data_IF_495652523335
#
_entry.id   IF_495652523335
#
_cell.length_a   1.000
_cell.length_b   1.000
_cell.length_c   1.000
_cell.angle_alpha   90.00
_cell.angle_beta   90.00
_cell.angle_gamma   90.00
#
_symmetry.space_group_name_H-M   'P 1'
#
loop_
_entity.id
_entity.type
_entity.pdbx_description
1 polymer ?
#
# COMPACT_ATOMS: atom_id res chain seq x y z
N UNK A 1 -8.55 28.34 0.40
CA UNK A 1 -10.09 28.68 -0.31
C UNK A 1 -9.89 27.54 -1.11
N UNK A 2 -10.71 26.56 -0.33
CA UNK A 2 -10.52 24.83 -0.94
C UNK A 2 -11.42 25.04 -2.38
N UNK A 3 -10.94 24.34 -3.27
CA UNK A 3 -11.46 24.05 -4.77
C UNK A 3 -12.73 23.39 -4.81
N UNK A 4 -13.99 23.99 -4.54
CA UNK A 4 -15.31 23.07 -4.40
C UNK A 4 -15.52 22.36 -5.63
N UNK A 5 -14.65 22.24 -6.66
CA UNK A 5 -15.04 21.37 -7.88
C UNK A 5 -14.35 19.41 -7.24
N UNK A 6 -13.42 19.80 -6.60
CA UNK A 6 -12.83 17.97 -6.01
C UNK A 6 -14.04 17.40 -5.31
N UNK A 7 -14.37 18.03 -4.27
CA UNK A 7 -15.20 17.27 -3.56
C UNK A 7 -16.73 16.76 -4.06
N UNK A 8 -17.27 17.53 -5.18
CA UNK A 8 -18.50 17.17 -6.24
C UNK A 8 -18.08 16.04 -7.02
N UNK A 9 -17.00 16.33 -7.56
CA UNK A 9 -16.38 14.43 -8.27
C UNK A 9 -16.06 13.58 -7.47
N UNK A 10 -15.66 13.34 -6.14
CA UNK A 10 -15.62 12.36 -5.39
C UNK A 10 -16.92 12.26 -4.85
N UNK A 11 -17.62 12.54 -4.57
CA UNK A 11 -19.20 12.29 -4.03
C UNK A 11 -19.97 11.68 -5.35
N UNK A 12 -20.08 12.23 -6.57
CA UNK A 12 -20.32 11.89 -7.90
C UNK A 12 -19.85 10.55 -7.99
N UNK A 13 -18.28 10.41 -8.00
CA UNK A 13 -17.91 8.39 -8.08
C UNK A 13 -18.54 8.04 -7.26
N UNK A 14 -18.53 8.25 -5.59
CA UNK A 14 -19.27 7.57 -4.93
C UNK A 14 -20.81 6.99 -5.43
N UNK A 15 -21.36 8.07 -5.43
CA UNK A 15 -22.54 7.73 -6.32
C UNK A 15 -23.37 6.26 -7.22
N UNK A 16 -21.79 6.58 -8.30
CA UNK A 16 -21.67 5.75 -9.13
C UNK A 16 -21.62 4.13 -8.57
N UNK A 17 -20.48 4.16 -7.72
CA UNK A 17 -20.25 3.06 -6.92
C UNK A 17 -21.72 2.60 -6.19
N UNK A 18 -22.55 3.14 -5.44
CA UNK A 18 -23.55 2.75 -4.85
C UNK A 18 -24.68 2.52 -5.75
N UNK A 19 -25.04 3.15 -6.75
CA UNK A 19 -25.85 2.64 -7.95
C UNK A 19 -25.56 1.29 -8.66
N UNK A 20 -23.92 1.00 -8.81
CA UNK A 20 -23.55 0.12 -8.97
C UNK A 20 -23.52 -1.54 -8.39
N UNK A 21 -23.25 -0.96 -6.79
CA UNK A 21 -23.39 -2.50 -6.02
C UNK A 21 -25.32 -2.73 -5.64
N UNK A 22 -26.23 -1.73 -6.18
CA UNK A 22 -27.73 -1.87 -5.91
C UNK A 22 -27.82 -2.59 -7.42
N UNK A 23 -27.11 -2.62 -8.27
CA UNK A 23 -27.36 -3.56 -9.72
C UNK A 23 -26.57 -4.67 -9.40
N UNK A 24 -25.63 -4.97 -9.10
CA UNK A 24 -24.82 -5.54 -8.95
C UNK A 24 -23.90 -5.94 -7.54
N UNK A 25 -24.82 -6.54 -6.65
CA UNK A 25 -24.43 -6.56 -5.46
C UNK A 25 -22.92 -6.60 -5.54
N UNK A 26 -22.00 -6.64 -4.21
CA UNK A 26 -20.64 -6.67 -4.34
C UNK A 26 -20.66 -8.37 -3.87
N UNK A 27 -19.61 -8.64 -3.89
CA UNK A 27 -18.93 -10.12 -3.21
C UNK A 27 -18.06 -9.77 -2.57
N UNK A 28 -17.97 -10.33 -1.38
CA UNK A 28 -17.03 -10.17 -0.29
C UNK A 28 -15.54 -10.64 -1.13
N UNK A 29 -14.69 -9.59 -0.70
CA UNK A 29 -13.47 -9.76 -1.50
C UNK A 29 -12.72 -10.84 -0.57
N UNK A 30 -13.29 -11.95 0.92
CA UNK A 30 -12.68 -12.57 1.41
C UNK A 30 -13.50 -13.79 0.83
N UNK A 31 -14.17 -14.36 0.44
CA UNK A 31 -14.75 -15.34 0.28
C UNK A 31 -15.47 -15.53 -0.40
N UNK A 32 -16.08 -14.18 -0.98
CA UNK A 32 -17.13 -14.32 -2.64
C UNK A 32 -18.16 -14.07 -2.43
N UNK A 33 -19.46 -14.28 -0.85
CA UNK A 33 -20.15 -14.15 -0.91
C UNK A 33 -20.92 -12.99 -1.47
N UNK A 34 -22.02 -12.88 -2.00
CA UNK A 34 -22.73 -11.81 -2.14
C UNK A 34 -23.27 -10.92 -1.42
N UNK A 35 -23.46 -9.37 -1.20
CA UNK A 35 -24.23 -8.66 -0.80
C UNK A 35 -23.09 -7.68 0.31
N UNK A 36 -21.86 -7.86 0.43
CA UNK A 36 -21.10 -7.13 1.30
C UNK A 36 -19.77 -6.93 0.97
N UNK A 37 -19.05 -5.88 0.46
CA UNK A 37 -17.46 -5.84 0.15
C UNK A 37 -17.06 -6.94 1.16
N UNK A 38 -17.35 -6.73 2.54
CA UNK A 38 -16.56 -7.32 3.54
C UNK A 38 -17.55 -8.01 4.55
N UNK A 39 -18.23 -9.05 4.45
CA UNK A 39 -18.87 -9.65 5.17
C UNK A 39 -18.46 -10.06 6.60
N UNK A 40 -19.81 -10.33 7.66
CA UNK A 40 -19.22 -10.69 9.08
C UNK A 40 -18.45 -11.44 9.13
N UNK A 41 -18.55 -12.96 8.45
CA UNK A 41 -17.47 -14.01 9.07
C UNK A 41 -16.63 -13.97 8.56
N UNK A 42 -16.14 -12.81 7.34
CA UNK A 42 -14.52 -12.99 6.87
C UNK A 42 -13.85 -11.86 7.98
N UNK A 43 -14.75 -10.34 8.94
CA UNK A 43 -14.49 -9.76 9.29
C UNK A 43 -13.93 -10.09 10.62
N UNK A 44 -14.70 -11.21 10.61
CA UNK A 44 -14.39 -11.96 12.45
C UNK A 44 -12.74 -12.71 12.16
N UNK A 45 -12.95 -13.34 10.73
CA UNK A 45 -11.54 -14.01 10.96
C UNK A 45 -10.18 -13.14 10.66
N UNK A 46 -10.45 -11.71 10.54
CA UNK A 46 -9.25 -10.95 10.47
C UNK A 46 -8.76 -11.08 11.49
N UNK A 47 -7.32 -11.41 11.09
CA UNK A 47 -6.49 -10.96 12.26
C UNK A 47 -5.33 -9.25 12.32
N UNK A 48 -5.82 -8.70 13.28
CA UNK A 48 -4.97 -7.72 12.97
C UNK A 48 -3.40 -7.54 13.72
N UNK A 49 -2.57 -6.76 13.58
CA UNK A 49 -1.59 -6.07 13.10
C UNK A 49 -1.57 -5.73 15.00
N UNK A 50 -1.74 -6.24 16.29
CA UNK A 50 -1.98 -5.63 17.42
C UNK A 50 -0.58 -5.97 18.11
N UNK A 51 -0.87 -4.60 19.37
CA UNK A 51 0.88 -5.61 20.18
C UNK A 51 1.70 -4.34 19.56
N UNK A 52 3.05 -4.47 20.43
CA UNK A 52 3.95 -3.37 20.39
C UNK A 52 5.23 -3.89 19.17
N UNK A 53 5.53 -2.92 18.09
CA UNK A 53 5.66 -3.02 16.49
C UNK A 53 7.05 -2.10 16.86
N UNK A 54 8.23 -2.72 15.55
CA UNK A 54 8.99 -1.91 15.34
C UNK A 54 8.50 -0.28 14.93
N UNK A 55 9.29 0.67 15.55
CA UNK A 55 8.74 2.10 15.28
C UNK A 55 8.88 2.29 14.15
N UNK A 56 9.90 1.94 13.20
CA UNK A 56 10.94 1.97 11.91
C UNK A 56 9.94 1.20 10.91
N UNK A 57 9.51 -0.62 10.98
CA UNK A 57 9.15 -1.27 10.02
C UNK A 57 7.65 -1.73 10.02
N UNK A 58 7.64 -1.35 11.60
CA UNK A 58 6.27 -2.22 12.14
C UNK A 58 6.02 -3.41 12.21
N UNK A 59 7.51 -4.14 12.02
CA UNK A 59 7.20 -5.59 12.61
C UNK A 59 6.62 -5.78 14.11
N UNK A 60 6.14 -7.22 14.43
CA UNK A 60 5.65 -7.54 16.04
C UNK A 60 6.99 -7.20 16.36
N UNK A 61 7.73 -6.28 17.54
CA UNK A 61 8.35 -6.29 18.25
C UNK A 61 8.28 -5.99 19.49
N UNK A 62 8.95 -6.79 21.03
CA UNK A 62 7.87 -6.69 22.70
C UNK A 62 9.36 -5.69 23.29
N UNK A 63 10.66 -5.50 22.58
CA UNK A 63 11.83 -5.00 23.36
C UNK A 63 11.93 -3.85 23.19
N UNK A 64 12.55 -3.05 22.60
CA UNK A 64 13.01 -2.27 22.12
C UNK A 64 12.03 -1.20 20.90
N UNK A 65 12.21 0.19 21.02
CA UNK A 65 11.52 1.03 19.50
C UNK A 65 12.38 0.44 18.33
N UNK A 66 13.16 -0.38 17.98
CA UNK A 66 13.20 -0.45 16.54
C UNK A 66 14.26 -2.31 16.94
N UNK A 67 13.45 -2.86 16.06
CA UNK A 67 13.89 -4.33 15.67
C UNK A 67 15.12 -4.56 15.31
N UNK A 68 15.77 -5.79 15.43
CA UNK A 68 17.07 -6.25 15.03
C UNK A 68 17.53 -5.99 14.10
N UNK A 69 16.24 -6.13 12.59
CA UNK A 69 17.17 -5.96 11.05
C UNK A 69 16.90 -4.54 10.90
N UNK A 70 16.24 -3.63 11.35
CA UNK A 70 16.15 -2.34 11.45
C UNK A 70 17.81 -1.75 12.49
N UNK A 71 17.91 -2.13 13.59
CA UNK A 71 19.38 -1.79 13.80
C UNK A 71 20.45 -2.53 13.11
N UNK A 72 20.41 -3.67 12.08
CA UNK A 72 21.90 -3.64 11.29
C UNK A 72 21.61 -2.90 10.48
N UNK A 73 20.18 -2.41 9.70
CA UNK A 73 20.53 -1.84 8.90
C UNK A 73 19.37 -1.26 8.37
N UNK A 74 19.29 0.27 8.68
CA UNK A 74 18.37 1.52 8.94
C UNK A 74 18.13 1.31 7.43
N UNK A 75 16.59 1.37 7.33
CA UNK A 75 16.14 1.76 5.98
C UNK A 75 16.11 2.90 5.86
N UNK A 76 15.47 3.41 4.44
CA UNK A 76 15.71 4.80 4.00
C UNK A 76 13.81 5.13 4.51
N UNK A 77 13.33 4.36 4.44
CA UNK A 77 11.83 4.96 4.75
C UNK A 77 11.58 5.51 6.59
N UNK A 78 11.49 6.43 6.91
CA UNK A 78 10.97 6.71 8.13
C UNK A 78 10.16 5.88 9.34
N UNK A 79 8.93 5.56 8.74
CA UNK A 79 8.21 4.69 9.21
C UNK A 79 7.06 3.69 8.41
N UNK A 80 7.00 2.77 8.53
CA UNK A 80 6.04 1.88 8.04
C UNK A 80 5.18 1.10 8.93
N UNK A 81 3.50 1.13 8.33
CA UNK A 81 3.01 -0.29 9.16
C UNK A 81 2.01 -0.73 8.37
N UNK A 82 1.97 -2.15 8.49
CA UNK A 82 0.75 -2.44 7.81
C UNK A 82 -0.55 -2.66 8.64
N UNK A 83 -2.03 -2.58 7.70
CA UNK A 83 -2.94 -2.85 8.96
C UNK A 83 -3.02 -4.57 9.48
N UNK A 84 -2.70 -5.48 9.22
CA UNK A 84 -3.33 -6.69 9.05
C UNK A 84 -2.13 -7.95 8.63
N UNK A 85 -2.29 -8.96 9.76
CA UNK A 85 -1.47 -10.15 8.98
C UNK A 85 -1.84 -10.33 7.52
N UNK A 86 -0.66 -11.06 6.47
CA UNK A 86 -1.10 -11.22 5.49
C UNK A 86 -1.93 -12.69 5.27
N UNK A 87 -2.97 -13.31 5.70
CA UNK A 87 -3.61 -14.49 5.95
C UNK A 87 -4.98 -14.17 5.01
N UNK A 88 -5.55 -15.65 5.31
CA UNK A 88 -6.85 -15.24 4.53
C UNK A 88 -8.12 -15.58 5.96
N UNK A 89 -8.87 -14.67 5.47
CA UNK A 89 -9.46 -14.34 3.84
C UNK A 89 -8.80 -12.73 3.65
N UNK A 90 -8.16 -12.05 4.55
CA UNK A 90 -7.74 -10.66 3.59
C UNK A 90 -6.52 -11.03 2.81
N UNK A 91 -5.88 -12.06 2.93
CA UNK A 91 -4.96 -12.27 1.47
C UNK A 91 -5.77 -12.50 0.19
N UNK A 92 -6.82 -12.75 0.39
CA UNK A 92 -7.75 -13.52 -0.65
C UNK A 92 -8.26 -12.35 -1.19
N UNK A 93 -8.57 -11.11 -0.67
CA UNK A 93 -8.56 -9.62 -0.71
C UNK A 93 -7.78 -9.21 -1.85
N UNK A 94 -6.54 -8.73 -1.23
CA UNK A 94 -5.56 -8.41 -2.00
C UNK A 94 -5.01 -9.01 -3.10
N UNK A 95 -5.18 -10.41 -3.04
CA UNK A 95 -4.47 -11.05 -4.46
C UNK A 95 -5.79 -11.12 -5.36
N UNK A 96 -7.00 -10.67 -5.14
CA UNK A 96 -8.04 -10.25 -5.92
C UNK A 96 -8.07 -8.73 -6.72
N UNK A 97 -7.30 -7.72 -5.54
CA UNK A 97 -6.90 -6.42 -6.01
C UNK A 97 -6.29 -6.80 -7.18
N UNK A 98 -5.27 -7.52 -7.03
CA UNK A 98 -3.70 -7.63 -8.30
C UNK A 98 -4.14 -7.79 -9.39
N UNK A 99 -5.31 -8.84 -9.78
CA UNK A 99 -5.85 -9.53 -10.70
C UNK A 99 -6.88 -9.35 -11.69
N UNK A 100 -7.95 -9.01 -10.71
CA UNK A 100 -9.32 -8.78 -10.84
C UNK A 100 -9.64 -7.01 -11.64
N UNK A 101 -8.71 -6.43 -11.35
CA UNK A 101 -8.73 -4.70 -11.63
C UNK A 101 -10.00 -3.82 -10.98
N UNK A 102 -10.63 -4.59 -10.26
CA UNK A 102 -11.77 -3.73 -9.59
C UNK A 102 -11.55 -2.90 -8.36
N UNK A 103 -12.02 -1.39 -8.76
CA UNK A 103 -11.64 -0.19 -8.43
C UNK A 103 -12.47 -0.30 -6.80
N UNK A 104 -13.58 -0.23 -6.90
CA UNK A 104 -14.63 -0.66 -5.90
C UNK A 104 -13.64 -1.56 -4.61
N UNK A 105 -13.36 -2.80 -4.88
CA UNK A 105 -12.59 -3.71 -4.15
C UNK A 105 -11.33 -2.48 -3.97
N UNK A 106 -10.75 -2.09 -4.05
CA UNK A 106 -9.62 -1.26 -3.85
C UNK A 106 -10.19 0.33 -3.34
N UNK A 107 -11.22 0.21 -3.23
CA UNK A 107 -11.99 1.81 -2.04
C UNK A 107 -12.22 0.81 -1.11
N UNK A 108 -12.87 -0.30 -0.97
CA UNK A 108 -13.43 -0.98 0.36
C UNK A 108 -12.18 -1.37 0.99
N UNK A 109 -11.22 -1.56 0.34
CA UNK A 109 -9.45 -2.21 1.02
C UNK A 109 -9.08 -0.76 1.88
N UNK A 110 -8.98 0.08 0.53
CA UNK A 110 -8.68 1.85 1.40
C UNK A 110 -9.13 2.08 2.79
N UNK A 111 -10.11 1.93 2.70
CA UNK A 111 -11.21 1.71 4.81
C UNK A 111 -10.12 1.72 5.36
N UNK A 112 -9.43 0.46 5.75
CA UNK A 112 -8.53 -0.38 6.43
C UNK A 112 -7.72 0.45 6.63
N UNK A 113 -6.60 0.96 5.54
CA UNK A 113 -5.70 1.89 5.77
C UNK A 113 -5.71 3.47 6.08
N UNK A 114 -7.67 3.83 5.98
CA UNK A 114 -7.58 4.93 6.54
C UNK A 114 -8.04 5.00 7.94
N UNK A 115 -8.65 4.16 8.30
CA UNK A 115 -8.64 3.25 10.03
C UNK A 115 -7.29 3.57 10.29
N UNK A 116 -6.28 3.20 10.22
CA UNK A 116 -5.18 2.52 10.43
C UNK A 116 -4.41 4.01 10.52
N UNK A 117 -4.23 4.67 9.45
CA UNK A 117 -3.64 5.85 9.33
C UNK A 117 -4.34 6.84 10.46
N UNK A 118 -5.81 7.11 10.72
CA UNK A 118 -6.21 7.78 12.09
C UNK A 118 -5.81 7.67 13.47
N UNK A 119 -5.72 6.17 13.60
CA UNK A 119 -4.98 5.87 14.67
C UNK A 119 -3.59 6.20 14.73
N UNK A 120 -3.08 6.06 13.80
CA UNK A 120 -1.46 6.89 13.71
C UNK A 120 -0.99 8.33 14.31
N UNK A 121 -2.06 8.78 13.66
CA UNK A 121 -1.75 10.19 13.70
C UNK A 121 -0.72 11.14 12.93
N UNK A 122 -0.46 10.36 11.74
CA UNK A 122 0.75 10.59 10.81
C UNK A 122 0.17 12.23 10.25
N UNK A 123 1.53 12.78 9.92
CA UNK A 123 1.08 14.10 9.20
C UNK A 123 1.95 13.75 8.41
N UNK A 124 1.01 14.09 6.66
CA UNK A 124 1.72 13.68 5.45
C UNK A 124 1.04 14.78 4.08
N UNK A 125 1.95 14.97 3.17
CA UNK A 125 1.45 16.47 2.04
C UNK A 125 1.14 15.75 1.16
N UNK A 126 1.11 14.52 0.70
CA UNK A 126 1.12 14.00 -0.49
C UNK A 126 1.01 12.32 -0.34
N UNK A 127 -0.12 12.01 -1.25
CA UNK A 127 -0.17 10.31 -1.05
C UNK A 127 0.10 9.57 -2.89
N UNK A 128 1.06 8.53 -2.60
CA UNK A 128 1.66 8.35 -4.04
C UNK A 128 1.37 6.66 -3.84
N UNK A 129 0.88 5.80 -4.95
CA UNK A 129 1.01 4.68 -4.95
C UNK A 129 2.48 4.11 -5.36
N UNK A 130 3.16 2.90 -4.62
CA UNK A 130 3.93 2.29 -5.22
C UNK A 130 4.38 2.31 -6.73
N UNK A 131 4.96 2.66 -7.62
CA UNK A 131 4.72 2.14 -9.31
C UNK A 131 5.19 0.77 -9.47
N UNK A 132 4.17 0.30 -10.41
CA UNK A 132 4.77 -1.07 -11.46
C UNK A 132 5.60 -0.88 -11.95
N UNK A 133 6.17 -1.97 -12.70
CA UNK A 133 6.88 -2.69 -13.65
C UNK A 133 6.21 -2.46 -14.94
N UNK A 134 7.09 -2.11 -16.13
CA UNK A 134 6.40 -1.89 -17.50
C UNK A 134 5.76 -3.32 -17.83
N UNK A 135 6.04 -4.31 -16.98
CA UNK A 135 6.24 -5.95 -17.69
C UNK A 135 4.71 -5.83 -16.52
N UNK A 136 4.82 -5.76 -15.27
CA UNK A 136 3.09 -5.90 -14.57
C UNK A 136 2.51 -4.87 -15.23
N UNK A 137 2.64 -3.43 -15.59
CA UNK A 137 1.54 -2.89 -16.24
C UNK A 137 1.02 -3.53 -17.84
N UNK A 138 1.41 -4.30 -18.28
CA UNK A 138 0.93 -4.74 -19.47
C UNK A 138 0.46 -6.20 -19.36
N UNK A 139 0.78 -6.33 -18.55
CA UNK A 139 -0.24 -7.97 -17.68
C UNK A 139 -1.44 -7.67 -16.98
N UNK A 140 -1.50 -6.44 -16.30
CA UNK A 140 -2.47 -5.99 -15.29
C UNK A 140 -3.65 -5.27 -16.38
N UNK A 141 -2.81 -4.14 -16.95
CA UNK A 141 -3.71 -3.05 -17.35
C UNK A 141 -4.13 -1.39 -16.61
N UNK A 142 -3.41 -1.95 -14.93
CA UNK A 142 -3.66 -0.88 -13.92
C UNK A 142 -2.73 -1.30 -12.99
N UNK A 143 -2.90 -0.38 -12.01
CA UNK A 143 -2.34 -0.33 -10.94
C UNK A 143 -2.69 -0.41 -9.32
N UNK A 144 -2.66 -1.86 -8.77
CA UNK A 144 -3.50 -2.26 -7.76
C UNK A 144 -3.11 -0.84 -6.42
N UNK A 145 -1.89 -0.55 -6.42
CA UNK A 145 -1.66 0.45 -5.52
C UNK A 145 -2.27 1.91 -5.38
N UNK A 146 -2.75 2.33 -6.92
CA UNK A 146 -3.24 3.19 -7.28
C UNK A 146 -4.68 3.05 -6.60
N UNK A 147 -5.41 2.05 -6.89
CA UNK A 147 -6.78 1.65 -6.38
C UNK A 147 -7.29 1.98 -5.02
N UNK A 148 -5.98 2.26 -4.13
CA UNK A 148 -5.67 2.20 -2.78
C UNK A 148 -5.58 3.71 -2.46
N UNK A 149 -4.71 4.01 -3.33
CA UNK A 149 -4.04 5.42 -2.58
C UNK A 149 -5.00 6.79 -3.12
N UNK A 150 -5.03 6.71 -4.24
CA UNK A 150 -6.25 7.34 -5.29
C UNK A 150 -7.72 7.72 -3.54
N UNK A 151 -8.28 7.05 -2.83
CA UNK A 151 -9.06 7.37 -2.02
C UNK A 151 -8.73 7.84 -0.70
N UNK A 152 -7.76 7.40 -0.34
CA UNK A 152 -6.65 7.99 0.99
C UNK A 152 -6.55 9.20 0.51
N UNK A 153 -5.89 9.93 -0.33
CA UNK A 153 -5.94 11.27 -0.93
C UNK A 153 -7.35 12.01 -0.45
N UNK A 154 -8.29 11.61 -1.53
CA UNK A 154 -8.77 12.05 -1.65
C UNK A 154 -9.96 12.02 -0.12
N UNK A 155 -10.04 11.22 1.20
CA UNK A 155 -10.30 11.16 2.48
C UNK A 155 -9.37 12.06 3.41
N UNK A 156 -8.17 12.18 2.82
CA UNK A 156 -7.21 13.42 3.46
C UNK A 156 -7.33 14.47 2.92
N UNK A 157 -8.00 14.69 1.55
CA UNK A 157 -7.91 16.43 0.81
C UNK A 157 -6.25 16.77 0.95
N UNK A 158 -5.72 15.58 0.51
CA UNK A 158 -4.09 15.70 -0.12
C UNK A 158 -4.18 15.48 -1.54
N UNK A 159 -3.03 16.25 -1.96
CA UNK A 159 -2.40 16.09 -3.17
C UNK A 159 -2.31 14.14 -3.75
N UNK A 160 -2.53 13.69 -5.24
CA UNK A 160 -2.40 12.34 -5.35
C UNK A 160 -1.32 12.50 -6.35
N UNK A 161 -0.28 12.21 -6.52
CA UNK A 161 1.08 12.31 -7.05
C UNK A 161 1.35 10.92 -7.62
N UNK A 162 0.62 9.98 -8.56
CA UNK A 162 1.38 9.25 -9.15
C UNK A 162 2.36 8.97 -10.20
N UNK A 163 2.83 10.15 -10.55
CA UNK A 163 4.20 10.56 -11.72
C UNK A 163 5.10 10.88 -10.36
N UNK A 164 5.19 11.46 -9.26
CA UNK A 164 5.78 12.12 -8.59
C UNK A 164 7.42 11.07 -8.10
N UNK A 165 7.32 9.68 -8.05
CA UNK A 165 7.74 8.59 -8.42
C UNK A 165 7.72 7.43 -9.67
N UNK A 166 8.24 7.54 -9.80
CA UNK A 166 8.49 6.66 -11.51
C UNK A 166 9.06 5.68 -11.29
N UNK A 167 9.31 4.19 -11.76
CA UNK A 167 10.06 3.03 -11.79
C UNK A 167 10.80 3.46 -13.51
N UNK A 168 12.18 2.79 -13.34
CA UNK A 168 13.16 3.72 -14.26
C UNK A 168 13.38 2.20 -15.17
N UNK A 169 13.07 1.08 -14.71
CA UNK A 169 13.51 -0.23 -15.17
C UNK A 169 13.13 -1.00 -14.57
N UNK A 170 12.41 -2.42 -15.50
CA UNK A 170 11.76 -3.93 -14.94
C UNK A 170 12.80 -4.44 -14.48
N UNK A 171 12.96 -4.83 -13.25
CA UNK A 171 13.74 -5.77 -12.75
C UNK A 171 13.41 -7.29 -12.98
N UNK A 172 14.39 -7.87 -12.87
CA UNK A 172 13.92 -9.46 -13.04
C UNK A 172 12.78 -10.11 -11.72
N UNK A 173 12.02 -10.87 -12.16
CA UNK A 173 10.83 -11.70 -11.42
C UNK A 173 11.63 -11.77 -9.84
N UNK A 174 11.07 -11.25 -8.68
CA UNK A 174 11.55 -11.56 -7.28
C UNK A 174 11.26 -12.80 -6.64
N UNK A 175 10.33 -13.31 -7.36
CA UNK A 175 10.26 -14.94 -7.30
C UNK A 175 11.61 -16.25 -7.49
N UNK A 176 11.53 -16.29 -5.91
CA UNK A 176 12.74 -16.98 -5.54
C UNK A 176 14.49 -16.78 -5.18
N UNK A 177 14.20 -15.22 -5.21
CA UNK A 177 15.10 -14.66 -4.42
C UNK A 177 15.27 -14.39 -3.14
N UNK A 178 16.74 -14.07 -2.47
CA UNK A 178 16.65 -13.87 -1.42
C UNK A 178 15.93 -12.30 -0.78
N UNK A 179 16.38 -11.84 0.04
CA UNK A 179 16.05 -10.76 0.85
C UNK A 179 17.13 -9.73 -0.16
N UNK A 180 18.57 -9.97 0.01
CA UNK A 180 19.68 -9.30 -0.61
C UNK A 180 20.01 -9.11 -2.29
N UNK A 181 19.29 -10.36 -2.74
CA UNK A 181 19.53 -10.58 -4.27
C UNK A 181 18.07 -9.33 -4.68
N UNK A 182 17.06 -9.50 -3.68
CA UNK A 182 15.79 -8.26 -4.00
C UNK A 182 16.31 -7.22 -3.89
N UNK A 183 16.82 -6.60 -2.47
CA UNK A 183 17.64 -5.36 -2.75
C UNK A 183 18.57 -4.78 -4.36
N UNK A 184 19.64 -5.79 -4.33
CA UNK A 184 20.28 -5.97 -5.49
C UNK A 184 19.93 -5.60 -7.09
N UNK A 185 18.50 -6.17 -7.19
CA UNK A 185 17.99 -6.10 -8.02
C UNK A 185 16.88 -4.63 -8.83
N UNK A 186 16.50 -4.05 -7.45
CA UNK A 186 16.28 -3.15 -7.18
C UNK A 186 17.07 -1.42 -7.32
N UNK A 187 18.24 -2.14 -6.81
CA UNK A 187 19.06 -0.76 -7.16
C UNK A 187 18.61 0.19 -7.89
N UNK A 188 18.48 1.88 -8.21
CA UNK A 188 18.17 2.38 -8.84
C UNK A 188 17.06 2.02 -9.55
N UNK A 189 16.29 1.25 -9.33
CA UNK A 189 15.24 0.91 -9.87
C UNK A 189 14.03 2.46 -9.92
N UNK A 190 14.24 2.74 -9.04
CA UNK A 190 12.67 4.13 -9.35
C UNK A 190 13.81 5.51 -9.12
N UNK A 191 13.07 6.45 -9.99
CA UNK A 191 13.60 7.79 -9.98
C UNK A 191 11.97 8.62 -9.58
N UNK A 192 12.20 9.91 -8.63
CA UNK A 192 11.67 11.02 -8.08
C UNK A 192 11.95 12.32 -8.98
N UNK A 193 10.51 13.00 -9.03
CA UNK A 193 10.46 14.59 -9.48
C UNK A 193 10.75 15.21 -8.46
N UNK A 194 11.80 15.84 -8.34
CA UNK A 194 12.17 17.07 -7.26
C UNK A 194 11.27 18.10 -7.30
N UNK A 195 10.62 18.28 -8.48
CA UNK A 195 10.24 19.65 -8.33
C UNK A 195 8.79 19.11 -7.85
N UNK A 196 8.36 17.88 -7.36
CA UNK A 196 6.96 17.48 -6.86
C UNK A 196 7.06 17.24 -5.01
N UNK A 197 8.26 16.76 -5.06
CA UNK A 197 8.11 16.11 -3.52
C UNK A 197 9.44 16.86 -2.43
N UNK A 198 10.04 17.96 -3.38
CA UNK A 198 11.13 18.83 -2.86
C UNK A 198 10.44 19.41 -1.18
N UNK A 199 11.50 19.17 0.51
CA UNK A 199 11.01 19.03 1.49
C UNK A 199 9.10 18.64 1.88
N UNK A 200 9.09 17.73 1.31
CA UNK A 200 7.88 17.63 1.91
C UNK A 200 7.97 15.89 2.73
N UNK A 201 6.88 15.84 3.26
CA UNK A 201 6.69 14.34 3.70
C UNK A 201 5.28 13.53 3.13
N UNK A 202 5.80 12.40 2.38
CA UNK A 202 4.92 11.70 1.60
C UNK A 202 5.33 10.17 2.43
N UNK A 203 3.45 10.14 2.07
CA UNK A 203 2.67 8.76 2.18
C UNK A 203 2.85 7.78 1.05
N UNK A 204 3.51 6.45 0.72
CA UNK A 204 3.81 5.72 -0.10
C UNK A 204 2.89 4.63 0.40
N UNK A 205 2.09 4.09 -0.62
CA UNK A 205 0.82 3.10 -0.66
C UNK A 205 1.31 2.13 -0.99
N UNK A 206 1.24 0.68 -0.48
CA UNK A 206 1.41 -0.57 -1.50
C UNK A 206 0.74 -1.38 -0.72
N UNK A 207 0.49 -2.87 -1.39
CA UNK A 207 -0.39 -3.91 -1.12
C UNK A 207 0.07 -4.71 -0.02
N UNK A 208 1.53 -5.33 0.05
CA UNK A 208 1.96 -6.18 0.90
C UNK A 208 3.35 -5.74 1.31
N UNK A 209 3.46 -5.59 2.73
CA UNK A 209 4.91 -5.90 2.80
C UNK A 209 5.49 -6.93 3.30
N UNK A 210 6.67 -7.65 2.65
CA UNK A 210 7.26 -8.81 2.82
C UNK A 210 8.62 -7.84 3.79
N UNK A 211 9.90 -8.29 2.53
CA UNK A 211 11.09 -7.70 2.78
C UNK A 211 11.11 -6.24 3.18
N UNK A 212 9.98 -5.39 2.69
CA UNK A 212 10.27 -3.93 2.80
C UNK A 212 11.10 -3.49 1.52
N UNK A 213 12.01 -4.80 0.51
CA UNK A 213 12.32 -3.74 -0.84
C UNK A 213 11.95 -2.82 -1.39
N UNK A 214 10.92 -3.08 -1.90
CA UNK A 214 10.39 -2.01 -2.74
C UNK A 214 10.07 -0.82 -1.99
N UNK A 215 9.60 -0.64 -0.67
CA UNK A 215 9.50 0.41 0.00
C UNK A 215 10.78 1.09 0.68
N UNK A 216 11.70 0.43 0.43
CA UNK A 216 12.70 0.85 0.85
C UNK A 216 13.95 1.81 -0.13
N UNK A 217 13.53 0.89 -1.29
CA UNK A 217 14.27 1.41 -2.68
C UNK A 217 13.48 2.87 -3.16
N UNK A 218 12.08 2.78 -2.84
CA UNK A 218 11.04 4.31 -2.85
C UNK A 218 11.51 5.01 -2.48
N UNK A 219 11.58 4.70 -0.97
CA UNK A 219 12.16 5.70 -0.05
C UNK A 219 13.31 6.34 -0.40
N UNK A 220 14.36 5.96 -1.02
CA UNK A 220 15.39 6.16 -1.24
C UNK A 220 15.50 7.17 -2.59
N UNK A 221 14.81 6.86 -3.22
CA UNK A 221 15.01 7.58 -4.71
C UNK A 221 13.99 8.70 -4.38
N UNK A 222 13.06 8.47 -3.45
CA UNK A 222 12.21 10.39 -2.81
C UNK A 222 13.17 11.03 -1.82
N UNK A 223 13.84 10.75 -0.43
CA UNK A 223 14.68 10.78 -0.42
C UNK A 223 15.96 11.45 -0.95
N UNK A 224 16.34 11.06 -1.85
CA UNK A 224 17.45 11.34 -2.86
C UNK A 224 17.06 12.67 -3.77
N UNK A 225 15.90 12.29 -4.19
CA UNK A 225 14.79 13.90 -4.61
C UNK A 225 14.70 14.97 -3.65
N UNK A 226 15.08 14.38 -2.59
CA UNK A 226 14.90 15.92 -1.15
C UNK A 226 13.38 15.87 -0.32
N UNK A 227 12.44 14.88 -0.68
CA UNK A 227 11.51 14.42 0.36
C UNK A 227 12.07 14.16 1.69
N UNK A 228 11.36 15.40 2.68
CA UNK A 228 11.61 15.49 4.10
C UNK A 228 11.70 13.93 4.71
N UNK A 229 10.52 13.29 4.41
CA UNK A 229 10.07 12.00 5.14
C UNK A 229 9.35 11.42 4.39
N UNK A 230 9.53 10.01 4.61
CA UNK A 230 8.82 9.26 3.74
C UNK A 230 8.08 8.08 4.71
N UNK A 231 6.86 7.99 4.65
CA UNK A 231 6.20 7.20 5.79
C UNK A 231 5.45 5.86 4.80
N UNK A 232 5.74 4.80 4.81
CA UNK A 232 4.92 3.73 4.17
C UNK A 232 3.83 3.25 4.42
N UNK A 233 2.64 2.97 3.56
CA UNK A 233 1.27 2.32 4.75
C UNK A 233 1.15 1.04 3.31
N UNK A 234 0.54 -0.71 4.21
CA UNK A 234 0.06 -1.34 3.18
C UNK A 234 -0.85 -2.20 3.74
N UNK A 235 -1.86 -3.06 3.17
CA UNK A 235 -2.68 -3.47 3.71
C UNK A 235 -2.44 -4.73 4.47
N UNK A 236 -1.21 -6.02 4.08
CA UNK A 236 -0.73 -6.74 4.41
C UNK A 236 0.57 -7.33 5.04
N UNK A 237 1.28 -7.88 5.80
CA UNK A 237 2.45 -7.99 5.94
C UNK A 237 2.13 -9.64 6.54
N UNK A 238 2.72 -10.48 5.70
CA UNK A 238 3.39 -11.90 6.72
C UNK A 238 3.92 -11.80 7.63
N UNK A 239 3.51 -12.93 8.59
CA UNK A 239 4.75 -13.07 10.12
C UNK A 239 5.16 -14.61 9.93
N UNK A 240 5.98 -14.32 10.01
CA UNK A 240 6.97 -15.94 10.10
C UNK A 240 7.77 -16.63 8.68
N UNK A 241 8.56 -17.34 9.09
CA UNK A 241 9.37 -17.67 7.60
C UNK A 241 8.88 -18.69 7.05
N UNK A 242 7.71 -19.38 7.34
CA UNK A 242 6.94 -20.33 6.29
C UNK A 242 5.67 -19.71 5.61
N UNK A 243 5.24 -18.60 5.53
CA UNK A 243 4.52 -17.82 4.77
C UNK A 243 4.76 -17.80 3.07
N UNK A 244 4.44 -19.00 2.48
CA UNK A 244 4.71 -18.91 1.36
C UNK A 244 4.54 -17.59 0.54
N UNK A 245 5.55 -17.03 -0.11
CA UNK A 245 5.32 -15.87 -0.80
C UNK A 245 5.21 -15.85 -2.23
N UNK A 246 4.59 -17.28 -2.67
CA UNK A 246 4.63 -17.74 -3.79
C UNK A 246 3.77 -17.45 -4.83
N UNK A 247 2.77 -16.68 -4.08
CA UNK A 247 1.42 -16.29 -4.59
C UNK A 247 1.25 -14.35 -5.19
N UNK A 248 2.61 -14.47 -4.95
CA UNK A 248 2.82 -12.23 -5.78
C UNK A 248 2.93 -12.28 -7.18
N UNK A 249 2.85 -13.21 -7.58
CA UNK A 249 3.15 -13.01 -9.00
C UNK A 249 1.85 -12.40 -9.95
#
# INVERSE_FOLDING_TARGET
MLKRGSAIKYHLYQWLFVFQDLVLPPGCFGCGKIGKHWCEACQKKFVPLEGPVCDVCGAPWDRSTICTECQRKLPAFDHVRSFARYENPFRKGIVRLKYHGNAALGEALSVCLIQLLLSLQWKFDMVLPVPLSESRWKKRGYNQTAFLAYPLSQYFQLPYQPYALRRTRDTHSQVGLTGDERRENLKDAFRAEKSLIQQKTILIVDDVFTTGSTLNTCAQALKQGGAQKVYGITLGRPLGPDQEIWDLE
#
